data_IF_329981661298
#
_entry.id   IF_329981661298
#
_cell.length_a   1.000
_cell.length_b   1.000
_cell.length_c   1.000
_cell.angle_alpha   90.00
_cell.angle_beta   90.00
_cell.angle_gamma   90.00
#
_symmetry.space_group_name_H-M   'P 1'
#
loop_
_entity.id
_entity.type
_entity.pdbx_description
1 polymer ?
#
# COMPACT_ATOMS: atom_id res chain seq x y z
N UNK A 1 25.24 -16.83 -12.72
CA UNK A 1 24.90 -16.23 -11.53
C UNK A 1 23.25 -16.28 -11.95
N UNK A 2 22.64 -16.55 -10.70
CA UNK A 2 21.26 -16.65 -10.77
C UNK A 2 20.50 -15.08 -11.25
N UNK A 3 19.77 -14.65 -11.87
CA UNK A 3 19.24 -13.89 -12.43
C UNK A 3 18.53 -13.00 -11.00
N UNK A 4 19.08 -11.78 -10.58
CA UNK A 4 18.37 -11.35 -9.65
C UNK A 4 17.04 -10.76 -9.82
N UNK A 5 16.05 -10.84 -9.29
CA UNK A 5 14.52 -10.81 -9.07
C UNK A 5 14.01 -9.27 -8.62
N UNK A 6 13.50 -8.22 -9.07
CA UNK A 6 13.12 -7.10 -9.12
C UNK A 6 11.75 -7.02 -7.78
N UNK A 7 11.85 -6.51 -6.80
CA UNK A 7 11.54 -6.24 -5.62
C UNK A 7 9.71 -6.52 -5.50
N UNK A 8 9.53 -5.87 -7.00
CA UNK A 8 8.30 -5.90 -7.53
C UNK A 8 7.62 -7.26 -7.93
N UNK A 9 8.75 -8.10 -8.26
CA UNK A 9 8.63 -9.71 -8.80
C UNK A 9 8.24 -10.82 -7.77
N UNK A 10 9.01 -9.90 -6.91
CA UNK A 10 9.20 -11.31 -5.33
C UNK A 10 7.87 -10.72 -5.00
N UNK A 11 7.58 -9.38 -4.68
CA UNK A 11 5.83 -9.44 -3.50
C UNK A 11 4.88 -9.39 -4.52
N UNK A 12 5.07 -9.80 -5.81
CA UNK A 12 3.65 -9.85 -6.67
C UNK A 12 3.71 -11.43 -6.90
N UNK A 13 4.53 -12.33 -6.63
CA UNK A 13 4.35 -13.26 -6.55
C UNK A 13 4.41 -14.21 -4.93
N UNK A 14 4.35 -13.44 -4.16
CA UNK A 14 3.76 -13.14 -2.51
C UNK A 14 2.30 -13.26 -2.54
N UNK A 15 1.90 -12.30 -3.21
CA UNK A 15 0.61 -12.39 -3.25
C UNK A 15 -0.20 -13.57 -3.99
N UNK A 16 0.61 -13.88 -5.63
CA UNK A 16 0.13 -15.03 -5.68
C UNK A 16 0.11 -16.51 -5.35
N UNK A 17 0.90 -16.62 -4.68
CA UNK A 17 1.47 -18.20 -3.71
C UNK A 17 1.25 -18.31 -2.33
N UNK A 18 0.58 -16.88 -1.60
CA UNK A 18 0.20 -17.02 -0.33
C UNK A 18 -1.21 -16.60 0.10
N UNK A 19 -1.72 -15.06 -0.89
CA UNK A 19 -2.92 -14.85 -0.69
C UNK A 19 -3.95 -15.45 -1.12
N UNK A 20 -3.55 -15.55 -2.49
CA UNK A 20 -4.77 -16.05 -3.58
C UNK A 20 -5.02 -17.68 -3.10
N UNK A 21 -4.40 -18.76 -2.88
CA UNK A 21 -4.83 -19.91 -2.11
C UNK A 21 -5.14 -19.58 -0.69
N UNK A 22 -5.10 -18.48 0.52
CA UNK A 22 -5.68 -17.91 1.14
C UNK A 22 -6.94 -17.41 0.67
N UNK A 23 -7.49 -16.82 0.21
CA UNK A 23 -8.85 -16.31 -0.05
C UNK A 23 -9.41 -17.76 -1.03
N UNK A 24 -9.28 -18.36 -1.76
CA UNK A 24 -9.88 -19.68 -2.43
C UNK A 24 -10.17 -20.20 -1.08
N UNK A 25 -9.22 -21.03 -0.03
CA UNK A 25 -9.77 -21.65 0.85
C UNK A 25 -10.77 -20.73 1.83
N UNK A 26 -10.63 -19.67 2.08
CA UNK A 26 -11.27 -18.53 3.00
C UNK A 26 -12.38 -18.78 1.88
N UNK A 27 -12.90 -18.71 0.82
CA UNK A 27 -14.36 -18.50 -0.13
C UNK A 27 -15.25 -19.62 -0.08
N UNK A 28 -14.29 -20.78 -0.70
CA UNK A 28 -14.20 -21.98 -1.14
C UNK A 28 -15.18 -22.64 -0.71
N UNK A 29 -14.46 -22.85 1.26
CA UNK A 29 -15.19 -24.07 1.97
C UNK A 29 -16.58 -23.38 2.40
N UNK A 30 -16.50 -22.11 3.10
CA UNK A 30 -18.05 -22.20 3.13
C UNK A 30 -18.74 -22.04 1.72
N UNK A 31 -18.77 -21.72 0.55
CA UNK A 31 -19.14 -21.43 -0.91
C UNK A 31 -19.52 -23.39 -1.09
N UNK A 32 -18.72 -24.34 -0.90
CA UNK A 32 -19.18 -25.84 -0.78
C UNK A 32 -19.94 -26.34 0.40
N UNK A 33 -19.88 -25.93 1.40
CA UNK A 33 -20.62 -25.96 2.54
C UNK A 33 -21.77 -25.44 2.15
N UNK A 34 -22.37 -24.31 1.81
CA UNK A 34 -23.48 -23.86 1.67
C UNK A 34 -24.39 -24.07 0.23
N UNK A 35 -23.63 -24.93 -0.54
CA UNK A 35 -23.94 -25.57 -1.64
C UNK A 35 -24.36 -26.86 -1.32
N UNK A 36 -23.92 -27.69 -0.47
CA UNK A 36 -24.51 -29.19 -0.05
C UNK A 36 -25.00 -29.01 0.97
N UNK A 37 -25.32 -27.31 1.88
CA UNK A 37 -26.33 -27.23 2.30
C UNK A 37 -27.84 -27.66 1.71
N UNK A 38 -27.65 -26.36 0.24
CA UNK A 38 -28.34 -26.38 -0.95
C UNK A 38 -29.13 -27.73 -0.76
N UNK A 39 -28.21 -28.55 -1.34
CA UNK A 39 -28.49 -29.99 -2.10
C UNK A 39 -29.05 -31.11 -0.70
N UNK A 40 -29.56 -30.24 0.46
CA UNK A 40 -30.16 -31.27 2.00
C UNK A 40 -28.96 -32.01 2.57
N UNK A 41 -27.82 -32.49 1.94
CA UNK A 41 -26.68 -33.38 2.31
C UNK A 41 -26.41 -33.37 3.83
N UNK A 42 -26.39 -31.71 3.95
CA UNK A 42 -25.91 -31.10 5.52
C UNK A 42 -26.55 -30.30 6.39
N UNK A 43 -27.06 -30.35 7.53
CA UNK A 43 -27.82 -29.70 8.01
C UNK A 43 -27.32 -28.02 8.28
N UNK A 44 -28.15 -26.73 8.46
CA UNK A 44 -27.61 -25.64 8.21
C UNK A 44 -26.67 -25.39 9.24
N UNK A 45 -26.27 -25.92 10.43
CA UNK A 45 -25.44 -25.48 11.29
C UNK A 45 -23.41 -26.26 10.40
N UNK A 46 -23.81 -27.18 9.48
CA UNK A 46 -22.47 -27.05 8.50
C UNK A 46 -21.80 -26.28 7.72
N UNK A 47 -22.77 -25.50 7.48
CA UNK A 47 -22.48 -23.73 7.13
C UNK A 47 -20.81 -23.44 8.08
N UNK A 48 -21.45 -23.25 9.36
CA UNK A 48 -20.65 -22.45 10.13
C UNK A 48 -19.67 -23.54 10.53
N UNK A 49 -19.73 -24.66 10.46
CA UNK A 49 -18.49 -25.74 10.52
C UNK A 49 -17.46 -25.30 8.94
N UNK A 50 -18.29 -24.93 8.26
CA UNK A 50 -17.74 -24.69 6.71
C UNK A 50 -17.10 -23.49 7.01
N UNK A 51 -17.27 -22.39 7.68
CA UNK A 51 -16.39 -21.23 7.83
C UNK A 51 -14.87 -21.25 8.65
N UNK A 52 -14.98 -22.68 10.15
CA UNK A 52 -14.28 -23.09 11.01
C UNK A 52 -13.06 -23.47 10.13
N UNK A 53 -13.57 -24.60 9.25
CA UNK A 53 -12.57 -25.09 8.54
C UNK A 53 -11.83 -24.79 7.50
N UNK A 54 -12.47 -23.50 6.58
CA UNK A 54 -12.10 -22.38 5.81
C UNK A 54 -11.13 -22.04 6.27
N UNK A 55 -11.20 -21.30 7.95
CA UNK A 55 -10.50 -20.35 8.23
C UNK A 55 -9.29 -20.95 8.72
N UNK A 56 -9.73 -22.19 9.40
CA UNK A 56 -7.96 -22.88 10.25
C UNK A 56 -7.16 -23.09 9.23
N UNK A 57 -7.75 -24.20 7.92
CA UNK A 57 -7.11 -24.44 6.76
C UNK A 57 -6.85 -23.29 5.98
N UNK A 58 -6.83 -22.05 5.77
CA UNK A 58 -6.41 -20.68 5.43
C UNK A 58 -5.06 -20.19 6.26
N UNK A 59 -5.23 -20.51 7.41
CA UNK A 59 -4.31 -19.85 8.67
C UNK A 59 -3.19 -20.99 8.39
N UNK A 60 -3.36 -21.99 7.97
CA UNK A 60 -2.35 -23.29 8.22
C UNK A 60 -1.53 -23.01 7.38
N UNK A 61 -2.32 -22.91 6.16
CA UNK A 61 -1.39 -22.89 4.52
C UNK A 61 -0.21 -21.17 4.55
N UNK A 62 -1.25 -20.01 4.93
CA UNK A 62 -0.66 -18.96 4.72
C UNK A 62 0.78 -18.82 6.04
N UNK A 63 0.70 -19.78 7.21
CA UNK A 63 1.49 -19.44 8.14
C UNK A 63 2.77 -20.83 7.56
N UNK A 64 2.32 -21.53 6.65
CA UNK A 64 3.76 -22.40 5.91
C UNK A 64 4.35 -21.82 4.65
N UNK A 65 3.33 -21.42 3.92
CA UNK A 65 3.44 -20.67 2.51
C UNK A 65 4.43 -19.51 3.15
N UNK A 66 3.93 -18.82 3.58
CA UNK A 66 4.94 -16.96 3.81
C UNK A 66 6.38 -17.50 4.29
N UNK A 67 6.67 -18.13 5.48
CA UNK A 67 7.49 -18.46 5.44
C UNK A 67 8.98 -18.91 4.35
N UNK A 68 8.33 -20.12 3.35
CA UNK A 68 9.10 -20.21 2.22
C UNK A 68 9.09 -19.45 1.54
N UNK A 69 8.23 -18.40 1.19
CA UNK A 69 8.01 -17.05 0.21
C UNK A 69 9.17 -16.56 0.70
N UNK A 70 9.31 -15.82 2.13
CA UNK A 70 10.70 -14.82 2.93
C UNK A 70 11.53 -15.75 2.33
N UNK A 71 12.07 -16.87 2.93
CA UNK A 71 13.58 -17.03 2.56
C UNK A 71 13.83 -17.07 0.80
N UNK A 72 12.58 -17.23 0.02
CA UNK A 72 12.83 -17.42 -1.00
C UNK A 72 12.83 -16.45 -1.99
N UNK A 73 12.40 -15.10 -1.17
CA UNK A 73 12.54 -13.64 -1.55
C UNK A 73 13.76 -13.04 -1.19
N UNK A 74 14.16 -13.39 0.11
CA UNK A 74 15.35 -13.09 0.67
C UNK A 74 16.55 -13.24 0.01
N UNK A 75 16.58 -14.53 -0.83
CA UNK A 75 17.49 -15.12 -1.33
C UNK A 75 17.88 -14.37 -2.91
N UNK A 76 16.79 -14.09 -3.06
CA UNK A 76 16.77 -13.96 -4.83
C UNK A 76 16.49 -12.40 -5.21
N UNK A 77 16.64 -11.44 -4.01
CA UNK A 77 16.12 -10.15 -4.43
C UNK A 77 17.36 -9.77 -3.85
N UNK A 78 18.16 -8.66 -4.68
CA UNK A 78 19.03 -7.72 -4.03
C UNK A 78 18.81 -6.94 -2.82
N UNK A 79 17.88 -6.37 -3.17
CA UNK A 79 17.64 -4.88 -2.14
C UNK A 79 16.35 -5.38 -1.09
N UNK A 80 16.83 -6.26 -0.24
CA UNK A 80 16.43 -6.69 0.81
C UNK A 80 15.78 -5.73 1.90
N UNK A 81 16.23 -4.27 2.14
CA UNK A 81 15.96 -3.63 2.79
C UNK A 81 13.91 -2.74 2.07
N UNK A 82 14.23 -2.27 0.78
CA UNK A 82 13.46 -2.28 0.02
C UNK A 82 12.17 -3.74 0.18
N UNK A 83 12.67 -4.93 -0.12
CA UNK A 83 11.92 -5.94 -0.11
C UNK A 83 10.90 -5.73 1.09
N UNK A 84 11.92 -6.18 2.39
CA UNK A 84 11.22 -6.08 3.58
C UNK A 84 10.00 -4.62 4.01
N UNK A 85 10.27 -3.64 3.53
CA UNK A 85 9.86 -2.80 3.72
C UNK A 85 8.24 -2.61 3.05
N UNK A 86 8.19 -2.75 1.54
CA UNK A 86 7.60 -3.29 1.02
C UNK A 86 6.40 -4.28 1.19
N UNK A 87 6.72 -5.37 1.54
CA UNK A 87 5.80 -6.92 1.96
C UNK A 87 5.55 -6.19 3.40
N UNK A 88 5.75 -5.31 4.15
CA UNK A 88 5.23 -5.11 5.31
C UNK A 88 3.93 -4.09 4.84
N UNK A 89 4.04 -3.11 3.86
CA UNK A 89 3.14 -2.05 3.77
C UNK A 89 2.39 -2.50 2.44
N UNK A 90 2.13 -3.82 1.53
CA UNK A 90 1.49 -4.45 0.93
C UNK A 90 0.69 -5.43 1.86
N UNK A 91 1.11 -5.58 3.16
CA UNK A 91 0.37 -6.35 4.15
C UNK A 91 0.93 -8.01 3.71
N UNK A 92 1.42 -8.45 3.15
CA UNK A 92 1.62 -9.85 2.82
C UNK A 92 3.39 -10.07 4.10
N UNK A 93 3.77 -9.84 4.46
CA UNK A 93 4.30 -9.77 6.38
C UNK A 93 3.86 -8.73 7.09
N UNK A 94 4.27 -9.06 8.41
CA UNK A 94 3.69 -8.09 9.36
C UNK A 94 4.60 -7.67 10.02
N UNK A 95 4.00 -6.01 10.79
CA UNK A 95 5.82 -5.85 11.42
C UNK A 95 6.57 -6.64 12.32
N UNK A 96 7.02 -6.11 12.44
CA UNK A 96 8.41 -7.13 13.64
C UNK A 96 7.76 -7.27 14.93
N UNK A 97 7.59 -7.70 15.69
CA UNK A 97 7.42 -8.06 16.99
C UNK A 97 5.51 -8.44 17.52
N UNK A 98 4.54 -8.30 16.14
CA UNK A 98 3.57 -9.11 15.91
C UNK A 98 3.24 -10.30 16.11
N UNK A 99 2.22 -10.71 17.19
CA UNK A 99 2.00 -11.87 17.75
C UNK A 99 1.79 -12.87 16.96
N UNK A 100 1.44 -12.77 15.43
CA UNK A 100 1.50 -12.91 14.29
C UNK A 100 2.86 -13.86 13.44
N UNK A 101 3.40 -13.20 13.69
CA UNK A 101 5.13 -13.49 13.34
C UNK A 101 5.20 -14.79 13.94
N UNK A 102 4.84 -15.18 15.15
CA UNK A 102 4.78 -16.11 15.98
C UNK A 102 4.34 -17.41 15.53
N UNK A 103 3.18 -17.30 14.82
CA UNK A 103 2.51 -17.89 14.16
C UNK A 103 2.99 -18.67 12.87
N UNK A 104 3.99 -18.55 12.24
CA UNK A 104 4.59 -19.13 11.50
C UNK A 104 5.42 -20.70 11.59
N UNK A 105 5.02 -21.41 11.06
CA UNK A 105 5.35 -22.43 10.85
C UNK A 105 7.08 -22.64 10.69
N UNK A 106 8.26 -22.64 10.90
CA UNK A 106 9.48 -22.41 10.10
C UNK A 106 10.53 -24.13 11.08
N UNK A 107 11.21 -24.73 10.32
CA UNK A 107 12.06 -25.82 10.43
C UNK A 107 13.17 -25.00 10.66
N UNK A 108 14.34 -25.94 11.16
CA UNK A 108 15.51 -25.67 11.77
C UNK A 108 16.18 -25.34 10.84
N UNK A 109 15.96 -26.41 9.59
CA UNK A 109 17.05 -25.27 7.80
C UNK A 109 16.21 -24.27 7.88
N UNK A 110 14.97 -23.61 8.19
CA UNK A 110 14.94 -22.36 7.44
C UNK A 110 15.48 -21.35 8.40
N UNK A 111 15.13 -21.80 9.56
CA UNK A 111 16.38 -20.78 10.82
C UNK A 111 17.21 -20.70 9.67
N UNK A 112 18.31 -21.55 10.11
CA UNK A 112 20.16 -21.28 9.76
C UNK A 112 19.63 -20.60 8.12
N UNK A 113 19.21 -20.85 7.60
CA UNK A 113 18.74 -20.42 6.04
C UNK A 113 18.87 -18.47 6.24
N UNK A 114 17.19 -18.22 7.17
CA UNK A 114 17.20 -16.90 7.75
C UNK A 114 18.41 -16.33 8.28
N UNK A 115 19.41 -16.80 9.24
CA UNK A 115 20.63 -16.17 9.94
C UNK A 115 21.21 -16.06 8.61
N UNK A 116 21.58 -17.13 7.33
CA UNK A 116 22.65 -16.60 6.26
C UNK A 116 22.10 -15.36 5.50
N UNK A 117 20.87 -15.30 5.21
CA UNK A 117 20.43 -14.45 4.65
C UNK A 117 20.24 -13.08 5.43
N UNK A 118 20.04 -12.82 6.66
CA UNK A 118 20.38 -11.88 7.32
C UNK A 118 21.39 -10.82 7.01
N UNK A 119 22.72 -11.48 6.83
CA UNK A 119 24.11 -10.69 6.35
C UNK A 119 23.67 -9.97 5.33
N UNK A 120 22.76 -10.36 3.94
CA UNK A 120 22.13 -9.20 3.24
C UNK A 120 22.08 -7.41 3.59
N UNK A 121 21.32 -7.35 4.67
CA UNK A 121 21.14 -6.19 5.55
C UNK A 121 22.48 -5.64 5.84
N UNK A 122 23.25 -5.94 6.39
CA UNK A 122 24.66 -5.56 5.96
C UNK A 122 25.00 -5.16 5.04
N UNK A 123 24.70 -5.04 3.63
CA UNK A 123 25.03 -4.11 2.27
C UNK A 123 23.46 -3.14 2.19
N UNK A 124 23.79 -1.73 1.66
CA UNK A 124 22.88 -0.81 1.74
C UNK A 124 22.59 -1.13 0.00
N UNK A 125 21.22 -0.94 0.08
CA UNK A 125 20.70 -1.29 -1.21
C UNK A 125 20.82 -0.42 -2.34
N UNK A 126 20.79 -1.47 -3.71
CA UNK A 126 21.66 -0.78 -4.88
C UNK A 126 20.41 -0.16 -5.59
N UNK A 127 20.82 1.00 -6.21
CA UNK A 127 19.38 1.75 -7.65
C UNK A 127 20.04 2.24 -8.39
N UNK A 128 19.35 1.67 -9.32
CA UNK A 128 19.79 2.53 -10.75
C UNK A 128 18.91 3.42 -11.19
N UNK A 129 19.31 4.84 -11.67
CA UNK A 129 18.75 5.62 -12.58
C UNK A 129 17.82 4.99 -13.28
N UNK A 130 16.55 5.70 -13.48
CA UNK A 130 15.33 5.54 -14.39
C UNK A 130 15.61 6.60 -15.39
N UNK A 131 15.89 6.01 -16.33
CA UNK A 131 16.03 7.56 -17.69
C UNK A 131 14.57 7.46 -18.14
N UNK A 132 13.79 6.90 -17.90
CA UNK A 132 12.26 7.10 -18.33
C UNK A 132 11.70 8.31 -17.40
N UNK A 133 12.62 8.73 -16.32
CA UNK A 133 11.92 9.89 -15.61
C UNK A 133 12.60 11.52 -16.17
N UNK A 134 11.79 12.62 -16.50
CA UNK A 134 12.54 13.77 -16.58
C UNK A 134 13.43 14.51 -16.11
N UNK A 135 13.98 15.18 -16.68
CA UNK A 135 14.99 16.48 -15.62
C UNK A 135 13.36 16.87 -14.79
N UNK A 136 12.94 17.04 -14.96
CA UNK A 136 11.82 17.77 -14.04
C UNK A 136 10.59 16.81 -13.58
N UNK A 137 9.91 16.66 -12.97
CA UNK A 137 9.13 16.01 -12.10
C UNK A 137 7.88 16.80 -11.29
N UNK A 138 6.41 17.35 -12.33
CA UNK A 138 5.92 18.32 -11.25
C UNK A 138 4.23 17.14 -11.29
N UNK A 139 4.43 16.77 -9.70
CA UNK A 139 3.07 16.51 -9.63
C UNK A 139 1.85 17.71 -9.08
N UNK A 140 0.67 16.95 -9.45
CA UNK A 140 -0.23 17.51 -9.15
C UNK A 140 -1.59 16.73 -8.13
N UNK A 141 -2.60 17.08 -7.71
CA UNK A 141 -3.81 16.41 -7.51
C UNK A 141 -3.93 15.82 -8.47
N UNK A 142 -4.89 14.10 -8.18
CA UNK A 142 -5.27 13.76 -9.57
C UNK A 142 -6.55 13.50 -9.80
N UNK A 143 -6.85 14.13 -10.90
CA UNK A 143 -8.24 14.67 -11.37
C UNK A 143 -8.88 13.70 -11.54
N UNK A 144 -8.43 12.62 -12.04
CA UNK A 144 -9.39 11.13 -12.20
C UNK A 144 -10.12 10.63 -10.93
N UNK A 145 -9.15 10.61 -10.01
CA UNK A 145 -9.20 10.26 -8.87
C UNK A 145 -10.24 10.88 -8.17
N UNK A 146 -10.25 12.14 -7.86
CA UNK A 146 -10.85 13.21 -7.25
C UNK A 146 -12.43 13.41 -8.46
N UNK A 147 -12.40 13.45 -9.37
CA UNK A 147 -13.84 13.43 -9.82
C UNK A 147 -14.42 12.13 -9.82
N UNK A 148 -13.96 10.92 -9.84
CA UNK A 148 -15.08 9.86 -9.38
C UNK A 148 -15.11 10.01 -7.73
N UNK A 149 -14.67 10.35 -7.14
CA UNK A 149 -14.80 10.53 -5.62
C UNK A 149 -16.00 11.83 -5.42
N UNK A 150 -15.68 12.58 -6.70
CA UNK A 150 -16.99 14.07 -6.45
C UNK A 150 -18.10 13.07 -7.31
N UNK A 151 -17.99 12.71 -8.01
CA UNK A 151 -19.57 12.30 -8.48
C UNK A 151 -20.05 11.14 -7.27
N UNK A 152 -19.46 10.32 -6.80
CA UNK A 152 -19.84 9.86 -5.28
C UNK A 152 -20.49 10.57 -4.61
N UNK A 153 -19.87 11.49 -3.99
CA UNK A 153 -20.28 12.47 -3.57
C UNK A 153 -21.41 13.14 -3.58
N UNK A 154 -21.32 13.62 -5.31
CA UNK A 154 -22.93 14.37 -5.36
C UNK A 154 -23.98 13.30 -5.82
N UNK A 155 -23.85 12.09 -5.72
CA UNK A 155 -24.80 11.12 -5.77
C UNK A 155 -25.06 10.80 -4.04
N UNK A 156 -24.42 10.68 -2.76
CA UNK A 156 -25.18 10.46 -1.64
C UNK A 156 -25.65 11.81 -1.40
N UNK A 157 -25.09 12.99 -1.58
CA UNK A 157 -25.70 14.13 -1.38
C UNK A 157 -27.44 14.40 -2.02
N UNK A 158 -27.22 14.09 -3.38
CA UNK A 158 -29.04 13.88 -3.97
C UNK A 158 -29.29 12.62 -3.06
N UNK A 159 -28.96 11.65 -2.76
CA UNK A 159 -29.75 10.21 -2.09
C UNK A 159 -30.13 11.11 -0.58
N UNK A 160 -29.31 11.71 -0.29
CA UNK A 160 -29.68 12.45 0.70
C UNK A 160 -30.79 13.04 1.31
N UNK A 161 -30.90 13.84 0.03
CA UNK A 161 -32.17 15.06 -0.28
C UNK A 161 -33.54 14.50 -0.72
N UNK A 162 -33.12 13.34 -1.08
CA UNK A 162 -34.28 12.50 -1.74
C UNK A 162 -34.87 11.99 -0.24
N UNK A 163 -34.19 11.23 0.56
CA UNK A 163 -34.59 10.52 1.49
C UNK A 163 -35.42 11.45 2.90
N UNK A 164 -34.39 13.24 2.67
CA UNK A 164 -35.58 13.77 3.63
C UNK A 164 -36.56 14.34 2.81
N UNK A 165 -36.66 14.09 1.33
CA UNK A 165 -38.50 14.58 0.78
C UNK A 165 -39.16 13.54 0.60
N UNK A 166 -39.13 12.04 0.46
CA UNK A 166 -39.77 11.15 0.12
C UNK A 166 -39.90 9.96 1.77
N UNK A 167 -38.58 9.79 2.38
CA UNK A 167 -39.05 9.00 3.56
C UNK A 167 -39.18 9.64 5.14
N UNK A 168 -39.47 9.00 5.96
CA UNK A 168 -39.30 8.93 7.35
C UNK A 168 -38.16 9.20 7.86
N UNK A 169 -37.47 8.93 7.36
CA UNK A 169 -35.56 8.90 7.76
C UNK A 169 -34.58 9.91 7.70
N UNK A 170 -35.29 11.01 8.58
CA UNK A 170 -35.16 12.46 8.27
C UNK A 170 -33.37 12.57 9.09
N UNK A 171 -32.88 11.43 10.02
CA UNK A 171 -31.97 11.66 10.73
C UNK A 171 -30.54 11.25 9.62
N UNK A 172 -31.08 9.82 8.97
CA UNK A 172 -30.14 9.23 7.92
C UNK A 172 -29.82 10.19 6.24
N UNK A 173 -31.11 10.77 6.15
CA UNK A 173 -30.79 11.93 5.20
C UNK A 173 -30.27 13.22 5.70
N UNK A 174 -30.43 13.58 6.44
CA UNK A 174 -29.40 14.76 7.24
C UNK A 174 -27.82 14.60 7.37
N UNK A 175 -27.56 13.25 7.87
CA UNK A 175 -25.99 12.99 7.89
C UNK A 175 -25.50 12.76 6.32
N UNK A 176 -26.28 12.41 5.29
CA UNK A 176 -25.90 11.85 4.31
C UNK A 176 -25.66 13.16 3.38
N UNK A 177 -26.80 14.00 3.76
CA UNK A 177 -26.72 15.02 2.55
C UNK A 177 -25.69 16.39 3.60
N UNK A 178 -25.51 16.47 4.75
CA UNK A 178 -24.35 16.56 5.22
C UNK A 178 -22.52 16.31 4.67
N UNK A 179 -23.02 15.13 4.67
CA UNK A 179 -21.41 14.51 4.41
C UNK A 179 -21.07 14.72 2.78
N UNK A 180 -22.08 13.92 2.08
CA UNK A 180 -21.98 14.20 0.43
C UNK A 180 -21.71 15.66 0.12
N UNK A 181 -22.29 16.56 0.97
CA UNK A 181 -22.30 17.80 0.49
C UNK A 181 -21.03 18.80 0.39
N UNK A 182 -19.88 18.22 2.05
CA UNK A 182 -19.00 18.90 2.33
C UNK A 182 -17.96 18.34 1.58
N UNK A 183 -17.92 17.03 1.61
CA UNK A 183 -17.02 15.91 0.75
C UNK A 183 -16.92 16.43 -0.97
N UNK A 184 -18.22 17.06 -1.49
CA UNK A 184 -18.28 17.08 -2.31
C UNK A 184 -17.37 18.65 -3.19
N UNK A 185 -17.97 19.51 -2.02
CA UNK A 185 -16.85 21.23 -1.91
C UNK A 185 -15.64 20.70 -1.88
N UNK A 186 -15.17 20.02 -1.14
CA UNK A 186 -13.60 19.24 -1.18
C UNK A 186 -12.65 18.89 -2.07
N UNK A 187 -13.54 17.70 -2.65
CA UNK A 187 -13.05 17.30 -4.16
C UNK A 187 -13.68 18.04 -5.28
N UNK A 188 -14.19 19.02 -5.36
CA UNK A 188 -14.55 20.47 -6.35
C UNK A 188 -13.25 20.93 -6.01
N UNK A 189 -12.82 21.38 -5.32
CA UNK A 189 -11.59 22.86 -4.64
C UNK A 189 -10.12 21.81 -5.14
N UNK A 190 -9.86 20.50 -5.08
CA UNK A 190 -8.95 19.69 -5.50
C UNK A 190 -8.98 19.66 -7.01
N UNK A 191 -10.15 19.54 -7.57
CA UNK A 191 -10.15 19.21 -8.89
C UNK A 191 -9.22 20.55 -9.68
N UNK A 192 -10.28 21.64 -8.96
CA UNK A 192 -9.90 22.92 -9.86
C UNK A 192 -8.73 23.13 -9.55
N UNK A 193 -7.93 22.88 -8.77
CA UNK A 193 -6.57 23.06 -8.06
C UNK A 193 -5.20 22.49 -9.16
N UNK A 194 -4.56 23.51 -10.22
CA UNK A 194 -3.80 23.43 -10.99
C UNK A 194 -2.94 23.25 -10.34
N UNK A 195 -2.52 24.23 -9.40
CA UNK A 195 -1.19 24.21 -8.53
C UNK A 195 -0.58 22.86 -9.00
N UNK A 196 0.98 23.18 -8.50
CA UNK A 196 1.86 21.85 -8.65
C UNK A 196 1.80 22.15 -6.84
N UNK A 197 1.89 20.29 -6.47
CA UNK A 197 2.23 19.86 -5.22
C UNK A 197 3.19 19.24 -4.42
N UNK A 198 3.84 18.87 -5.53
CA UNK A 198 5.42 18.45 -5.84
C UNK A 198 6.21 18.70 -6.60
N UNK A 199 7.37 19.32 -6.52
CA UNK A 199 7.88 19.46 -7.70
C UNK A 199 9.54 18.98 -7.43
N UNK A 200 10.10 18.07 -8.07
CA UNK A 200 11.58 17.05 -7.67
C UNK A 200 12.19 17.74 -9.21
N UNK A 201 13.45 18.09 -9.45
CA UNK A 201 14.46 17.93 -9.88
C UNK A 201 15.89 17.63 -9.69
N UNK A 202 17.02 17.74 -10.53
CA UNK A 202 18.61 17.34 -10.28
C UNK A 202 18.66 18.19 -9.27
N UNK A 203 17.74 19.23 -8.77
CA UNK A 203 18.87 20.31 -7.99
C UNK A 203 18.20 20.03 -6.54
N UNK A 204 16.78 19.80 -6.35
CA UNK A 204 16.23 19.87 -4.81
C UNK A 204 14.31 19.10 -5.04
N UNK A 205 13.76 19.49 -4.00
CA UNK A 205 12.10 18.81 -3.84
C UNK A 205 12.03 20.32 -2.96
N UNK A 206 10.36 21.03 -3.89
CA UNK A 206 9.69 21.94 -3.36
C UNK A 206 8.18 20.99 -3.31
N UNK A 207 7.73 21.59 -1.98
CA UNK A 207 6.40 21.42 -2.07
C UNK A 207 5.29 22.39 -1.83
N UNK A 208 4.05 22.22 -1.46
CA UNK A 208 3.30 23.41 -1.37
C UNK A 208 3.26 23.68 -0.06
N UNK A 209 3.94 23.33 1.08
CA UNK A 209 3.85 23.20 2.17
C UNK A 209 5.35 24.09 2.84
N UNK A 210 6.58 23.25 2.15
CA UNK A 210 8.25 23.70 1.59
C UNK A 210 8.36 24.61 0.88
N UNK A 211 9.36 25.60 0.96
CA UNK A 211 9.63 26.15 -0.04
C UNK A 211 11.22 25.34 -0.69
N UNK A 212 11.64 25.78 -1.70
CA UNK A 212 12.71 25.01 -2.69
C UNK A 212 14.07 24.42 -1.59
N UNK A 213 14.14 23.23 -1.29
CA UNK A 213 14.95 22.60 -0.32
C UNK A 213 16.24 22.12 -1.60
N UNK A 214 17.59 22.28 -1.89
CA UNK A 214 18.63 21.38 -2.49
C UNK A 214 19.07 20.17 -1.32
N UNK A 215 19.48 19.34 -2.32
CA UNK A 215 19.32 17.50 -2.68
C UNK A 215 20.88 17.49 -1.72
N UNK A 216 21.83 18.45 -1.45
CA UNK A 216 22.77 18.71 -0.35
C UNK A 216 21.92 19.08 1.51
N UNK A 217 20.72 19.44 1.28
CA UNK A 217 20.15 19.47 2.78
C UNK A 217 19.39 18.66 3.18
N UNK A 218 18.46 17.96 2.10
CA UNK A 218 17.62 16.76 2.47
C UNK A 218 18.23 15.56 3.00
N UNK A 219 17.89 14.74 3.57
CA UNK A 219 17.85 13.41 4.22
C UNK A 219 16.76 12.81 4.82
N UNK A 220 17.05 11.54 4.84
CA UNK A 220 16.01 10.33 5.24
C UNK A 220 15.34 10.78 4.32
N UNK A 221 15.03 11.06 2.82
CA UNK A 221 13.93 11.00 2.44
C UNK A 221 13.16 10.06 2.13
N UNK A 222 11.60 10.06 2.39
CA UNK A 222 11.28 8.36 2.29
C UNK A 222 9.28 8.98 2.04
N UNK A 223 8.79 7.89 1.77
CA UNK A 223 7.07 7.83 1.88
C UNK A 223 6.94 6.44 2.71
N UNK A 224 6.73 6.59 3.97
CA UNK A 224 6.03 6.15 4.68
C UNK A 224 4.35 5.99 4.95
N UNK A 225 3.61 5.30 5.42
CA UNK A 225 2.25 4.87 5.49
C UNK A 225 1.60 5.06 7.03
N UNK A 226 0.53 5.34 7.31
CA UNK A 226 0.76 5.60 8.43
C UNK A 226 -1.11 5.00 8.78
N UNK A 227 -1.49 4.28 9.36
CA UNK A 227 -2.85 3.96 10.10
C UNK A 227 -2.38 2.08 9.64
N UNK A 228 -4.15 1.60 9.95
CA UNK A 228 -3.86 -0.05 10.13
C UNK A 228 -5.01 -0.34 9.39
N UNK A 229 -5.26 -1.38 8.14
CA UNK A 229 -5.92 -2.24 7.78
C UNK A 229 -6.57 -0.99 6.56
N UNK A 230 -8.02 -0.59 6.25
CA UNK A 230 -8.05 0.05 5.50
C UNK A 230 -7.93 1.76 5.06
N UNK A 231 -8.46 2.29 6.60
CA UNK A 231 -7.66 3.40 6.87
C UNK A 231 -5.99 3.87 6.97
N UNK A 232 -5.34 3.35 5.54
CA UNK A 232 -3.70 3.31 5.58
C UNK A 232 -4.16 5.10 5.12
N UNK A 233 -3.25 6.24 5.18
CA UNK A 233 -2.84 7.52 4.26
C UNK A 233 -1.13 7.22 4.06
N UNK A 234 -0.67 7.94 3.22
CA UNK A 234 0.73 7.75 2.92
C UNK A 234 0.74 9.27 2.62
N UNK A 235 2.41 9.43 3.20
CA UNK A 235 2.95 10.70 3.79
C UNK A 235 4.54 10.30 3.06
N UNK A 236 4.76 11.87 2.01
CA UNK A 236 6.34 11.72 1.78
C UNK A 236 7.03 12.47 2.90
N UNK A 237 7.74 12.27 3.77
CA UNK A 237 8.87 12.68 4.64
C UNK A 237 10.23 12.95 4.32
N UNK A 238 10.70 13.59 4.42
CA UNK A 238 12.18 14.32 4.84
C UNK A 238 12.31 15.19 5.65
N UNK A 239 13.78 15.21 6.04
CA UNK A 239 14.56 15.95 6.90
C UNK A 239 15.22 17.18 6.50
N UNK A 240 15.23 18.15 6.31
CA UNK A 240 16.54 19.39 6.30
C UNK A 240 16.50 20.14 7.21
N UNK A 241 17.56 20.87 7.27
CA UNK A 241 18.28 21.54 8.23
C UNK A 241 17.82 22.67 8.90
N UNK A 242 16.56 23.49 8.65
CA UNK A 242 15.47 24.29 9.20
C UNK A 242 14.18 23.45 9.92
N UNK A 243 13.97 21.83 9.95
CA UNK A 243 13.33 21.59 9.77
C UNK A 243 12.75 19.75 9.28
N UNK A 244 11.19 19.58 9.50
CA UNK A 244 11.03 18.39 8.46
C UNK A 244 9.66 18.37 7.64
N UNK A 245 9.75 17.75 6.47
CA UNK A 245 8.35 17.80 5.79
C UNK A 245 7.27 16.58 6.21
N UNK A 246 6.16 17.15 6.24
CA UNK A 246 4.96 15.56 6.60
C UNK A 246 3.62 16.00 5.73
N UNK A 247 3.67 15.79 4.27
CA UNK A 247 3.04 15.97 3.39
C UNK A 247 2.40 14.43 2.61
N UNK A 248 0.70 14.71 3.35
CA UNK A 248 0.14 13.98 2.46
C UNK A 248 0.02 13.59 1.26
N UNK A 249 -0.14 12.77 0.55
CA UNK A 249 0.09 12.37 -0.79
C UNK A 249 -1.16 11.28 -1.52
N UNK A 250 -2.06 10.90 -1.03
CA UNK A 250 -3.17 10.10 -1.24
C UNK A 250 -3.93 10.58 -2.48
N UNK A 251 -3.89 12.31 -2.34
CA UNK A 251 -5.10 12.41 -3.50
C UNK A 251 -4.16 13.13 -4.56
N UNK A 252 -2.69 12.92 -4.91
CA UNK A 252 -1.89 13.06 -5.58
C UNK A 252 -1.72 12.15 -7.00
N UNK A 253 -1.39 12.94 -8.24
CA UNK A 253 -1.67 11.84 -9.66
C UNK A 253 -0.44 10.78 -9.69
N UNK A 254 0.37 10.69 -8.67
CA UNK A 254 1.46 9.68 -8.33
C UNK A 254 1.05 8.43 -7.23
N UNK A 255 1.26 7.32 -7.38
CA UNK A 255 1.65 6.72 -6.17
C UNK A 255 2.51 6.20 -5.36
N UNK A 256 2.40 5.88 -4.35
CA UNK A 256 3.99 5.50 -3.35
C UNK A 256 4.94 5.37 -3.68
N UNK A 257 4.66 3.90 -4.82
CA UNK A 257 6.00 3.28 -5.37
C UNK A 257 6.69 4.07 -6.40
N UNK A 258 6.01 5.16 -7.28
CA UNK A 258 5.91 5.50 -8.59
C UNK A 258 7.20 6.74 -7.73
N UNK A 259 6.60 7.64 -6.36
CA UNK A 259 7.59 8.84 -5.63
C UNK A 259 8.33 8.86 -5.48
N UNK A 260 8.29 7.09 -5.08
CA UNK A 260 9.91 6.81 -4.28
C UNK A 260 10.80 6.15 -5.24
N UNK A 261 10.54 6.10 -6.48
CA UNK A 261 11.32 5.58 -7.90
C UNK A 261 11.70 6.87 -8.43
N UNK A 262 11.13 8.39 -8.27
CA UNK A 262 11.16 9.19 -8.63
C UNK A 262 12.05 9.87 -7.70
N UNK A 263 11.92 10.24 -6.07
CA UNK A 263 12.74 10.51 -5.14
C UNK A 263 14.16 10.10 -5.81
N UNK A 264 14.60 8.59 -5.72
CA UNK A 264 15.99 7.76 -5.78
C UNK A 264 16.40 8.34 -7.00
N UNK A 265 15.93 7.98 -8.00
CA UNK A 265 15.91 8.57 -9.36
C UNK A 265 16.74 10.40 -9.34
N UNK A 266 16.37 11.27 -8.83
CA UNK A 266 16.87 12.42 -8.60
C UNK A 266 17.88 12.70 -7.79
N UNK A 267 17.93 11.76 -6.84
CA UNK A 267 19.05 11.77 -5.61
C UNK A 267 20.55 11.27 -6.62
N UNK A 268 19.83 9.81 -7.24
CA UNK A 268 21.07 9.29 -8.01
C UNK A 268 21.68 10.43 -8.83
N UNK A 269 20.65 11.66 -9.66
CA UNK A 269 21.16 13.14 -10.72
C UNK A 269 21.78 13.57 -10.18
N UNK A 270 21.65 13.87 -8.62
CA UNK A 270 22.10 14.94 -7.66
C UNK A 270 23.62 14.73 -7.35
N UNK A 271 23.82 13.59 -7.04
CA UNK A 271 25.20 13.07 -6.79
C UNK A 271 26.01 12.92 -7.92
N UNK A 272 25.84 13.00 -9.27
CA UNK A 272 26.11 12.84 -10.27
C UNK A 272 26.53 14.14 -11.32
N UNK A 273 26.13 15.06 -10.48
CA UNK A 273 26.02 16.69 -11.34
C UNK A 273 25.65 16.46 -12.26
N UNK A 274 24.56 16.13 -12.63
CA UNK A 274 23.63 16.49 -13.54
C UNK A 274 23.48 18.04 -13.65
N UNK A 275 23.78 18.68 -14.77
CA UNK A 275 24.00 20.39 -14.66
C UNK A 275 22.58 20.42 -15.55
#
# INVERSE_FOLDING_TARGET
>A
MKEQITVDKAIKRGHLIVNLPVMLLMIGFPALFAYLFSLNIIPNWGIVVGFLIGFLSAWLYWSYKITKWRLWAFENVRNVHELKKRAIQEGLIWKDNKWYERTEIQSDSDKRKWKDLERKFEKKDEYKEDYSIPLKTTIYFSKSKNIYELIIMLLCFGFGIFLLSTSDSYIFGSILTLVGGYFSIKEFRQVINTKPQIIIDNKGIKTITTEFKNWSEIHDEDVIIEGSGKNREFYLVYDFLSGSEYLKIDDYNTNQKQLLNILRTYRIRSKNNYR
#
